data_IF_389260141965
#
_entry.id   IF_389260141965
#
_cell.length_a   1.000
_cell.length_b   1.000
_cell.length_c   1.000
_cell.angle_alpha   90.00
_cell.angle_beta   90.00
_cell.angle_gamma   90.00
#
_symmetry.space_group_name_H-M   'P 1'
#
loop_
_entity.id
_entity.type
_entity.pdbx_description
1 polymer ?
#
# COMPACT_ATOMS: atom_id res chain seq x y z
N UNK A 1 -12.97 -3.92 -30.25
CA UNK A 1 -13.02 -4.75 -28.84
C UNK A 1 -12.62 -3.01 -28.30
N UNK A 2 -14.18 -2.65 -27.62
CA UNK A 2 -13.73 -1.20 -26.69
C UNK A 2 -12.48 -1.53 -25.82
N UNK A 3 -11.71 -0.48 -25.62
CA UNK A 3 -10.58 -0.17 -24.52
C UNK A 3 -10.84 0.33 -23.59
N UNK A 4 -11.84 -0.43 -22.64
CA UNK A 4 -11.84 -0.18 -21.41
C UNK A 4 -10.89 -0.23 -20.38
N UNK A 5 -10.83 0.59 -19.30
CA UNK A 5 -10.10 1.15 -19.06
C UNK A 5 -10.05 -0.02 -17.61
N UNK A 6 -9.27 0.60 -16.88
CA UNK A 6 -8.92 -0.55 -15.39
C UNK A 6 -8.94 0.82 -14.36
N UNK A 7 -10.48 0.37 -13.40
CA UNK A 7 -10.98 0.99 -12.31
C UNK A 7 -9.88 1.20 -11.19
N UNK A 8 -9.88 1.86 -10.49
CA UNK A 8 -8.79 1.59 -8.94
C UNK A 8 -9.62 0.84 -8.50
N UNK A 9 -10.53 0.14 -8.57
CA UNK A 9 -10.89 -0.90 -7.89
C UNK A 9 -10.49 -2.40 -8.06
N UNK A 10 -10.31 -2.23 -9.69
CA UNK A 10 -9.48 -3.42 -10.10
C UNK A 10 -8.35 -3.69 -10.33
N UNK A 11 -7.87 -2.44 -10.29
CA UNK A 11 -6.08 -2.24 -10.07
C UNK A 11 -5.66 -2.95 -8.39
N UNK A 12 -6.72 -2.21 -7.49
CA UNK A 12 -6.34 -2.75 -6.12
C UNK A 12 -6.79 -4.26 -6.18
N UNK A 13 -7.78 -4.75 -6.46
CA UNK A 13 -7.85 -6.08 -6.66
C UNK A 13 -6.75 -7.46 -7.62
N UNK A 14 -6.33 -6.66 -8.52
CA UNK A 14 -5.26 -7.49 -8.96
C UNK A 14 -3.95 -7.46 -8.41
N UNK A 15 -3.55 -6.12 -7.82
CA UNK A 15 -2.33 -5.95 -6.98
C UNK A 15 -2.76 -7.13 -5.65
N UNK A 16 -3.55 -6.90 -5.18
CA UNK A 16 -3.32 -7.60 -3.72
C UNK A 16 -3.45 -9.17 -4.17
N UNK A 17 -4.10 -9.68 -5.15
CA UNK A 17 -3.79 -11.49 -5.51
C UNK A 17 -2.66 -11.68 -6.06
N UNK A 18 -1.90 -10.48 -6.70
CA UNK A 18 -0.12 -10.74 -7.11
C UNK A 18 0.74 -10.80 -5.86
N UNK A 19 -0.11 -9.70 -4.77
CA UNK A 19 0.82 -10.23 -3.67
C UNK A 19 0.84 -11.15 -2.69
N UNK A 20 -0.44 -11.90 -2.97
CA UNK A 20 -0.58 -12.79 -2.22
C UNK A 20 0.62 -14.15 -3.25
N UNK A 21 0.39 -14.48 -4.40
CA UNK A 21 1.09 -15.10 -4.85
C UNK A 21 2.75 -14.69 -5.97
N UNK A 22 2.99 -13.17 -4.87
CA UNK A 22 4.10 -12.68 -5.40
C UNK A 22 5.58 -13.38 -5.54
N UNK A 23 5.67 -14.73 -4.87
CA UNK A 23 6.98 -15.31 -4.87
C UNK A 23 7.35 -16.02 -6.17
N UNK A 24 6.17 -16.64 -6.71
CA UNK A 24 5.95 -17.43 -7.93
C UNK A 24 6.35 -15.76 -9.42
N UNK A 25 5.10 -15.34 -9.36
CA UNK A 25 5.23 -13.94 -10.45
C UNK A 25 6.25 -13.63 -10.35
N UNK A 26 6.83 -12.88 -9.43
CA UNK A 26 7.82 -12.12 -9.42
C UNK A 26 9.63 -12.84 -9.32
N UNK A 27 9.45 -14.35 -9.26
CA UNK A 27 10.58 -14.89 -9.56
C UNK A 27 11.40 -14.67 -10.90
N UNK A 28 12.50 -14.37 -10.53
CA UNK A 28 13.77 -13.82 -11.94
C UNK A 28 13.79 -15.26 -12.41
N UNK A 29 13.51 -16.38 -11.89
CA UNK A 29 14.09 -17.56 -12.82
C UNK A 29 13.33 -17.99 -14.42
N UNK A 30 14.09 -18.36 -15.60
CA UNK A 30 13.40 -18.37 -16.52
C UNK A 30 13.70 -19.76 -17.53
N UNK A 31 13.87 -20.69 -16.62
CA UNK A 31 13.77 -22.36 -16.95
C UNK A 31 12.13 -22.77 -17.13
N UNK A 32 12.05 -23.70 -17.92
CA UNK A 32 10.84 -23.99 -18.42
C UNK A 32 9.52 -24.38 -17.17
N UNK A 33 10.28 -25.39 -16.33
CA UNK A 33 9.29 -25.37 -14.76
C UNK A 33 8.74 -23.55 -14.32
N UNK A 34 9.92 -23.19 -13.58
CA UNK A 34 9.51 -21.69 -13.62
C UNK A 34 8.06 -20.64 -14.54
N UNK A 35 8.57 -20.99 -15.58
CA UNK A 35 7.85 -20.53 -16.73
C UNK A 35 6.44 -21.05 -16.59
N UNK A 36 6.36 -22.80 -16.98
CA UNK A 36 5.32 -23.24 -16.63
C UNK A 36 4.34 -22.95 -15.37
N UNK A 37 5.04 -22.85 -14.28
CA UNK A 37 4.10 -22.70 -13.10
C UNK A 37 3.80 -21.10 -13.29
N UNK A 38 4.27 -20.44 -13.24
CA UNK A 38 4.04 -18.71 -13.55
C UNK A 38 2.72 -18.97 -14.37
N UNK A 39 2.78 -19.67 -15.46
CA UNK A 39 1.40 -19.67 -16.43
C UNK A 39 0.16 -20.06 -15.12
N UNK A 40 0.54 -21.29 -14.55
CA UNK A 40 -0.14 -22.04 -13.50
C UNK A 40 -1.37 -20.81 -13.29
N UNK A 41 -0.02 -19.94 -12.46
CA UNK A 41 -0.41 -18.97 -11.19
C UNK A 41 -1.26 -17.89 -11.74
N UNK A 42 -0.82 -17.50 -13.41
CA UNK A 42 -1.67 -16.34 -14.01
C UNK A 42 -2.68 -17.14 -14.40
N UNK A 43 -3.63 -18.19 -14.60
CA UNK A 43 -4.71 -19.08 -14.75
C UNK A 43 -5.15 -18.76 -13.32
N UNK A 44 -4.85 -19.11 -12.40
CA UNK A 44 -5.35 -19.03 -10.84
C UNK A 44 -6.06 -17.65 -10.95
N UNK A 45 -4.82 -16.33 -11.09
CA UNK A 45 -5.23 -15.06 -11.15
C UNK A 45 -6.24 -14.60 -11.60
N UNK A 46 -6.36 -15.36 -13.33
CA UNK A 46 -7.45 -14.80 -14.38
C UNK A 46 -8.48 -15.23 -13.17
N UNK A 47 -8.68 -16.24 -13.40
CA UNK A 47 -10.03 -17.02 -12.21
C UNK A 47 -10.35 -16.06 -11.27
N UNK A 48 -9.57 -16.07 -10.22
CA UNK A 48 -9.85 -15.23 -9.18
C UNK A 48 -10.49 -13.70 -9.29
N UNK A 49 -9.55 -13.15 -10.24
CA UNK A 49 -9.90 -11.73 -10.75
C UNK A 49 -11.30 -11.60 -11.14
N UNK A 50 -11.55 -12.49 -12.22
CA UNK A 50 -13.30 -12.18 -13.02
C UNK A 50 -13.89 -13.02 -12.17
N UNK A 51 -13.98 -13.62 -11.22
CA UNK A 51 -14.79 -14.02 -10.26
C UNK A 51 -15.17 -13.05 -9.03
N UNK A 52 -14.60 -11.79 -9.57
CA UNK A 52 -14.93 -10.86 -8.68
C UNK A 52 -16.01 -10.34 -8.53
N UNK A 53 -17.01 -9.72 -7.64
CA UNK A 53 -17.94 -9.02 -8.55
C UNK A 53 -18.07 -7.32 -8.61
N UNK A 54 -17.25 -6.68 -8.23
CA UNK A 54 -16.11 -5.26 -8.98
C UNK A 54 -15.99 -5.08 -10.33
N UNK A 55 -15.77 -6.64 -10.79
CA UNK A 55 -14.85 -6.25 -12.09
C UNK A 55 -16.27 -6.76 -13.10
N UNK A 56 -16.17 -5.45 -14.00
CA UNK A 56 -17.64 -5.47 -14.43
C UNK A 56 -17.34 -5.24 -16.00
N UNK A 57 -16.28 -5.80 -16.53
CA UNK A 57 -15.51 -6.40 -17.46
C UNK A 57 -14.87 -7.72 -17.24
N UNK A 58 -15.09 -9.28 -18.32
CA UNK A 58 -14.12 -9.69 -18.06
C UNK A 58 -12.49 -9.69 -18.97
N UNK A 59 -11.38 -10.10 -18.11
CA UNK A 59 -10.08 -9.92 -18.63
C UNK A 59 -9.57 -11.28 -18.90
N UNK A 60 -9.04 -11.08 -20.38
CA UNK A 60 -7.93 -12.36 -20.45
C UNK A 60 -6.97 -12.63 -19.61
N UNK A 61 -6.12 -13.46 -19.21
CA UNK A 61 -4.24 -13.50 -18.72
C UNK A 61 -3.89 -12.41 -19.58
N UNK A 62 -3.91 -12.76 -20.72
CA UNK A 62 -2.82 -11.64 -21.30
C UNK A 62 -3.27 -10.05 -20.74
N UNK A 63 -3.75 -9.37 -20.54
CA UNK A 63 -4.86 -8.11 -20.48
C UNK A 63 -4.05 -7.88 -18.77
N UNK A 64 -4.47 -8.51 -17.80
CA UNK A 64 -4.41 -8.56 -16.40
C UNK A 64 -2.53 -8.83 -16.42
N UNK A 65 -1.74 -9.93 -17.04
CA UNK A 65 -0.39 -9.35 -17.45
C UNK A 65 -0.10 -8.29 -17.94
N UNK A 66 -0.69 -7.85 -18.94
CA UNK A 66 -0.22 -6.20 -19.18
C UNK A 66 -0.30 -5.40 -18.11
N UNK A 67 -1.25 -5.29 -17.61
CA UNK A 67 -1.92 -4.01 -16.06
C UNK A 67 -0.54 -4.63 -15.11
N UNK A 68 -0.65 -5.44 -14.68
CA UNK A 68 0.48 -5.59 -14.01
C UNK A 68 1.67 -4.64 -14.14
N UNK A 69 2.40 -5.76 -15.61
CA UNK A 69 3.57 -4.90 -16.69
C UNK A 69 3.49 -3.12 -16.31
N UNK A 70 2.04 -2.43 -16.33
CA UNK A 70 2.08 -1.21 -16.43
C UNK A 70 1.62 -0.81 -15.31
N UNK A 71 1.36 -1.09 -14.21
CA UNK A 71 1.89 -0.43 -13.03
C UNK A 71 3.32 -0.92 -12.40
N UNK A 72 3.82 -1.28 -12.42
CA UNK A 72 5.11 -1.51 -12.13
C UNK A 72 6.15 -0.81 -13.26
N UNK A 73 6.08 -0.74 -14.63
CA UNK A 73 6.18 0.61 -14.96
C UNK A 73 5.99 2.01 -14.14
N UNK A 74 5.22 2.30 -13.77
CA UNK A 74 4.64 3.75 -12.96
C UNK A 74 5.09 3.80 -12.09
N UNK A 75 4.83 2.64 -11.05
CA UNK A 75 5.83 3.02 -9.89
C UNK A 75 7.17 3.15 -9.94
N UNK A 76 7.89 2.32 -11.12
CA UNK A 76 9.41 2.44 -11.24
C UNK A 76 9.59 4.11 -11.70
N UNK A 77 9.00 4.73 -12.63
CA UNK A 77 8.68 6.27 -12.78
C UNK A 77 8.70 7.11 -11.47
N UNK A 78 7.81 6.71 -11.16
CA UNK A 78 7.78 7.60 -9.71
C UNK A 78 8.73 7.63 -8.66
N UNK A 79 9.78 6.55 -8.66
CA UNK A 79 10.69 6.21 -8.04
C UNK A 79 11.92 7.01 -8.70
N UNK A 80 12.06 6.71 -10.41
CA UNK A 80 12.93 7.70 -10.64
C UNK A 80 12.76 9.01 -10.64
N UNK A 81 11.33 9.28 -11.04
CA UNK A 81 11.10 11.17 -10.66
C UNK A 81 11.56 11.84 -9.32
N UNK A 82 11.14 10.90 -7.87
CA UNK A 82 11.93 10.79 -6.44
C UNK A 82 13.07 11.38 -6.32
N UNK A 83 13.69 10.01 -7.37
CA UNK A 83 15.65 10.07 -6.89
C UNK A 83 16.24 11.46 -7.76
N UNK A 84 15.43 12.01 -8.98
CA UNK A 84 15.80 12.73 -10.07
C UNK A 84 15.17 13.98 -9.02
N UNK A 85 14.27 14.30 -8.49
CA UNK A 85 13.54 15.57 -7.87
C UNK A 85 14.65 15.43 -6.27
N UNK A 86 15.30 14.44 -5.85
CA UNK A 86 16.46 14.77 -4.79
C UNK A 86 17.37 15.48 -5.31
N UNK A 87 18.36 14.84 -6.45
CA UNK A 87 19.21 15.59 -7.08
C UNK A 87 19.40 16.54 -7.85
N UNK A 88 18.05 17.42 -8.06
CA UNK A 88 18.01 18.49 -8.54
C UNK A 88 17.92 19.38 -7.65
N UNK A 89 17.41 19.22 -6.28
CA UNK A 89 16.97 20.38 -5.20
C UNK A 89 18.32 21.04 -4.71
N UNK A 90 19.62 20.11 -4.47
CA UNK A 90 21.08 20.41 -4.35
C UNK A 90 20.80 20.60 -2.96
N UNK A 91 20.04 20.10 -2.16
CA UNK A 91 19.52 20.21 -0.42
C UNK A 91 17.96 21.59 -0.66
N UNK A 92 17.34 21.73 -1.12
CA UNK A 92 16.19 22.20 -1.18
C UNK A 92 15.07 21.12 -0.77
N UNK A 93 13.63 21.64 -0.21
CA UNK A 93 13.03 21.05 -0.31
C UNK A 93 12.33 20.47 -1.28
N UNK A 94 11.65 19.17 -1.23
CA UNK A 94 10.92 17.88 -2.03
C UNK A 94 9.17 18.98 -2.36
N UNK A 95 8.85 18.70 -3.95
CA UNK A 95 7.73 19.28 -3.86
C UNK A 95 7.14 17.83 -3.73
N UNK A 96 5.66 18.31 -2.66
CA UNK A 96 4.87 17.07 -2.44
C UNK A 96 4.33 16.72 -3.38
N UNK A 97 4.57 15.72 -3.53
CA UNK A 97 3.62 14.41 -4.73
C UNK A 97 2.48 13.98 -4.35
N UNK A 98 1.53 14.04 -4.85
CA UNK A 98 0.10 13.11 -4.57
C UNK A 98 0.28 11.67 -3.76
N UNK A 99 -0.15 11.02 -3.01
CA UNK A 99 -0.27 9.82 -2.49
C UNK A 99 -0.56 8.74 -3.20
N UNK A 100 -0.33 7.65 -3.86
CA UNK A 100 -1.08 6.84 -4.83
C UNK A 100 -0.83 5.65 -4.24
N UNK A 101 -2.28 5.40 -3.36
CA UNK A 101 -2.51 4.30 -2.75
C UNK A 101 -2.06 3.14 -3.65
N UNK A 102 -2.46 2.79 -4.56
CA UNK A 102 -2.28 1.53 -5.86
C UNK A 102 -0.75 1.49 -5.79
N UNK A 103 0.09 2.34 -5.89
CA UNK A 103 1.51 2.50 -5.89
C UNK A 103 2.21 1.42 -4.60
N UNK A 104 1.73 2.17 -3.28
CA UNK A 104 1.85 1.72 -1.98
C UNK A 104 1.89 0.22 -2.20
N UNK A 105 0.57 -0.30 -2.34
CA UNK A 105 0.00 -2.05 -3.03
C UNK A 105 1.27 -2.42 -3.80
N UNK A 106 1.71 -1.74 -4.74
CA UNK A 106 2.89 -2.24 -5.92
C UNK A 106 3.72 -2.38 -5.85
N UNK A 107 4.44 -1.59 -4.44
CA UNK A 107 5.59 -1.42 -3.55
C UNK A 107 5.61 -2.58 -2.88
N UNK A 108 4.42 -3.21 -2.03
CA UNK A 108 3.97 -4.42 -1.67
C UNK A 108 4.48 -5.39 -2.08
N UNK A 109 3.87 -5.34 -3.29
CA UNK A 109 3.76 -6.87 -3.85
C UNK A 109 5.15 -7.06 -4.37
N UNK A 110 5.87 -5.89 -5.16
CA UNK A 110 7.57 -5.93 -5.97
C UNK A 110 8.27 -5.29 -5.22
N UNK A 111 8.26 -5.46 -3.91
CA UNK A 111 9.31 -4.87 -3.37
C UNK A 111 10.89 -4.80 -3.59
N UNK A 112 11.10 -5.49 -4.53
CA UNK A 112 12.83 -5.37 -5.32
C UNK A 112 12.73 -3.99 -6.68
N UNK A 113 11.42 -3.55 -6.52
CA UNK A 113 11.07 -2.66 -7.88
C UNK A 113 11.83 -1.35 -7.50
N UNK A 114 12.24 -1.15 -6.20
CA UNK A 114 13.34 0.22 -5.41
C UNK A 114 14.77 -0.46 -4.72
N UNK A 115 15.07 -1.59 -5.05
CA UNK A 115 16.82 -1.81 -4.35
C UNK A 115 17.48 -0.93 -5.10
N UNK A 116 17.84 -0.17 -3.73
CA UNK A 116 19.34 0.64 -4.32
C UNK A 116 20.57 0.10 -3.67
N UNK A 117 21.45 0.00 -4.87
CA UNK A 117 22.51 -0.67 -4.49
C UNK A 117 24.09 0.54 -3.81
N UNK A 118 24.16 0.66 -2.94
CA UNK A 118 25.00 1.19 -2.68
C UNK A 118 26.38 1.02 -2.93
N UNK A 119 26.99 2.01 -3.99
CA UNK A 119 28.13 2.29 -4.60
C UNK A 119 29.41 3.58 -4.07
N UNK A 120 30.33 2.68 -3.50
CA UNK A 120 30.94 3.71 -2.66
C UNK A 120 32.09 4.80 -3.10
N UNK A 121 31.89 4.17 -4.64
CA UNK A 121 32.91 4.86 -5.64
C UNK A 121 31.81 6.04 -5.95
N UNK A 122 30.70 6.18 -5.85
CA UNK A 122 29.77 6.70 -7.09
C UNK A 122 29.21 8.15 -5.86
N UNK A 123 29.30 9.09 -6.44
CA UNK A 123 29.04 10.27 -5.08
C UNK A 123 27.36 10.10 -5.24
N UNK A 124 27.05 9.97 -6.51
CA UNK A 124 25.36 9.95 -6.84
C UNK A 124 25.06 9.24 -5.82
N UNK A 125 25.15 7.64 -5.50
CA UNK A 125 24.78 6.65 -4.80
C UNK A 125 24.82 6.99 -3.69
N UNK A 126 26.03 7.84 -2.86
CA UNK A 126 26.24 8.23 -1.50
C UNK A 126 25.25 9.04 -1.06
N UNK A 127 25.08 9.92 -1.84
CA UNK A 127 24.25 11.30 -1.45
C UNK A 127 23.13 10.79 -1.60
N UNK A 128 22.35 9.77 -2.69
CA UNK A 128 20.80 9.28 -2.33
C UNK A 128 20.90 8.24 -1.31
N UNK A 129 21.86 7.53 -0.65
CA UNK A 129 21.44 6.46 0.15
C UNK A 129 21.18 7.81 1.48
N UNK A 130 22.25 8.75 1.94
CA UNK A 130 22.51 9.48 2.86
C UNK A 130 20.58 10.42 2.48
N UNK A 131 20.36 10.44 1.61
CA UNK A 131 18.69 11.25 1.90
C UNK A 131 17.49 10.09 1.51
N UNK A 132 17.73 8.90 1.20
CA UNK A 132 16.96 7.95 1.53
C UNK A 132 17.04 7.69 3.25
N UNK A 133 17.96 7.51 3.65
CA UNK A 133 17.94 7.15 5.20
C UNK A 133 17.17 8.05 5.82
N UNK A 134 17.37 9.38 6.04
CA UNK A 134 16.87 10.18 6.38
C UNK A 134 15.05 10.53 6.23
N UNK A 135 14.88 10.36 4.99
CA UNK A 135 13.73 10.09 4.46
C UNK A 135 12.94 8.61 5.54
N UNK A 136 13.33 7.72 5.14
CA UNK A 136 12.85 6.58 6.07
C UNK A 136 12.35 6.28 7.61
N UNK A 137 13.45 7.51 8.17
CA UNK A 137 13.50 8.16 9.41
C UNK A 137 12.46 8.66 9.87
N UNK A 138 12.19 9.91 8.99
CA UNK A 138 10.55 10.66 8.83
C UNK A 138 9.68 10.08 8.93
N UNK A 139 9.68 9.18 7.73
CA UNK A 139 8.51 8.38 7.46
C UNK A 139 7.93 7.61 8.34
N UNK A 140 9.22 6.55 8.96
CA UNK A 140 8.85 5.88 10.40
C UNK A 140 8.05 6.74 11.82
N UNK A 141 9.10 7.89 12.27
CA UNK A 141 8.55 8.92 13.11
C UNK A 141 7.17 9.59 12.62
N UNK A 142 6.96 9.57 11.36
CA UNK A 142 5.18 10.10 11.06
C UNK A 142 4.07 8.77 11.64
N UNK A 143 4.88 7.77 10.78
CA UNK A 143 4.04 6.29 11.13
C UNK A 143 3.72 5.92 12.91
N UNK A 144 4.96 6.50 13.47
CA UNK A 144 4.69 6.06 14.91
C UNK A 144 3.37 7.04 15.55
N UNK A 145 3.93 8.60 15.44
CA UNK A 145 2.65 9.58 16.04
C UNK A 145 1.36 9.31 15.42
N UNK A 146 1.61 9.18 13.92
CA UNK A 146 -0.52 8.51 13.63
C UNK A 146 -0.70 7.35 14.15
N UNK A 147 0.06 6.28 14.77
CA UNK A 147 -0.54 5.04 15.71
C UNK A 147 -0.72 5.52 17.19
N UNK A 148 0.35 6.56 17.95
CA UNK A 148 0.01 7.02 18.84
C UNK A 148 -1.44 7.91 18.90
N UNK A 149 -1.48 8.78 18.32
CA UNK A 149 -2.78 9.69 18.14
C UNK A 149 -4.06 8.47 17.42
N UNK A 150 -4.31 7.72 17.00
CA UNK A 150 -4.97 6.42 16.86
C UNK A 150 -5.50 5.90 18.41
N UNK A 151 -4.18 5.53 19.16
CA UNK A 151 -4.43 4.87 20.32
C UNK A 151 -4.87 5.68 21.51
N UNK A 152 -4.40 7.00 21.29
CA UNK A 152 -5.71 8.32 22.24
C UNK A 152 -6.91 8.39 21.81
N UNK A 153 -7.21 8.53 20.64
CA UNK A 153 -8.08 8.74 20.51
C UNK A 153 -9.62 7.09 20.76
N UNK A 154 -8.94 6.42 21.02
CA UNK A 154 -9.22 4.50 21.33
C UNK A 154 -9.29 5.14 22.50
N UNK A 155 -8.42 5.39 23.33
CA UNK A 155 -8.49 5.71 24.59
C UNK A 155 -9.80 6.89 25.49
N UNK A 156 -9.57 7.91 24.70
CA UNK A 156 -10.38 8.82 24.19
C UNK A 156 -12.14 8.27 24.51
N UNK A 157 -12.34 7.55 23.63
CA UNK A 157 -13.34 6.87 23.26
C UNK A 157 -13.82 6.26 24.39
N UNK A 158 -13.22 5.13 25.07
CA UNK A 158 -13.00 4.08 26.27
C UNK A 158 -14.07 4.88 26.99
N UNK A 159 -12.92 5.94 27.90
CA UNK A 159 -13.77 7.21 28.51
C UNK A 159 -14.94 7.41 28.56
N UNK A 160 -15.15 7.96 27.25
CA UNK A 160 -16.27 8.61 27.16
C UNK A 160 -17.34 7.37 27.76
N UNK A 161 -17.29 6.45 26.82
CA UNK A 161 -18.32 5.46 27.40
C UNK A 161 -18.22 4.71 28.78
N UNK A 162 -17.25 5.01 29.60
CA UNK A 162 -17.23 4.64 30.89
C UNK A 162 -18.15 5.78 31.78
N UNK A 163 -17.88 7.48 31.24
CA UNK A 163 -18.63 8.10 31.74
C UNK A 163 -19.89 7.91 31.47
N UNK A 164 -20.68 7.91 30.30
CA UNK A 164 -22.15 7.44 29.85
C UNK A 164 -22.25 6.41 30.62
N UNK A 165 -21.67 5.23 30.57
CA UNK A 165 -22.04 4.29 31.69
C UNK A 165 -22.26 4.77 33.42
N UNK A 166 -21.55 5.48 33.94
CA UNK A 166 -21.39 5.65 35.14
C UNK A 166 -22.69 6.86 35.36
N UNK A 167 -23.17 7.32 34.15
CA UNK A 167 -24.24 8.65 34.01
C UNK A 167 -26.21 8.05 34.33
N UNK A 168 -25.41 6.99 33.14
CA UNK A 168 -26.78 5.76 33.39
C UNK A 168 -27.21 5.50 34.53
N UNK A 169 -26.10 4.82 35.68
CA UNK A 169 -26.08 4.13 36.55
C UNK A 169 -26.87 4.98 37.43
N UNK A 170 -26.15 6.52 37.48
CA UNK A 170 -26.42 7.36 38.41
C UNK A 170 -28.15 7.89 38.69
N UNK A 171 -28.42 7.78 37.46
CA UNK A 171 -29.70 8.21 36.96
C UNK A 171 -30.66 7.21 37.61
N UNK A 172 -30.41 6.20 37.47
CA UNK A 172 -30.95 4.82 37.92
C UNK A 172 -31.47 4.84 39.33
N UNK A 173 -30.26 4.98 40.00
CA UNK A 173 -29.79 5.22 41.65
C UNK A 173 -30.96 6.33 42.05
N UNK A 174 -31.12 7.11 40.99
CA UNK A 174 -31.78 8.54 41.86
C UNK A 174 -33.28 8.06 41.56
N UNK A 175 -33.87 7.86 40.47
CA UNK A 175 -35.31 7.29 40.20
C UNK A 175 -35.64 6.69 40.85
N UNK A 176 -34.94 5.13 41.48
CA UNK A 176 -35.12 4.08 42.16
C UNK A 176 -35.21 5.09 43.91
N UNK A 177 -34.17 5.79 44.57
CA UNK A 177 -34.63 6.38 45.59
C UNK A 177 -35.63 7.28 45.84
N UNK A 178 -36.68 7.81 44.60
CA UNK A 178 -37.49 8.73 44.55
C UNK A 178 -38.43 7.76 44.65
N UNK A 179 -38.67 6.59 44.23
CA UNK A 179 -39.38 5.57 44.41
C UNK A 179 -40.13 4.82 45.72
N UNK A 180 -39.02 5.18 46.70
CA UNK A 180 -38.79 4.49 47.74
C UNK A 180 -39.18 5.56 48.91
N UNK A 181 -39.07 6.96 48.50
CA UNK A 181 -39.87 8.25 49.99
C UNK A 181 -40.78 8.27 49.20
#
# INVERSE_FOLDING_TARGET
>A
MEKTAYTFKEKAILTNIIKEKGSVIECKKTDAVSLEKKSKVWEEIYAYYNAQPEVGCKRTTKQLMKCWANLKQAKRKIITEEKYDILKTGGGTRSAKEHDTIMDLVEEAAPHLNIQLGCQYDSTARYENHNNLESIEQQRELHELRMQAAKEELEAIRKIDEIKLATAMAEFKAAKKALDS
#
